data_IF_482459702941
#
_entry.id   IF_482459702941
#
_cell.length_a   1.000
_cell.length_b   1.000
_cell.length_c   1.000
_cell.angle_alpha   90.00
_cell.angle_beta   90.00
_cell.angle_gamma   90.00
#
_symmetry.space_group_name_H-M   'P 1'
#
loop_
_entity.id
_entity.type
_entity.pdbx_description
1 polymer ?
#
# COMPACT_ATOMS: atom_id res chain seq x y z
N UNK A 1 31.23 -15.30 -0.80
CA UNK A 1 30.89 -13.79 -0.13
C UNK A 1 30.10 -14.11 1.34
N UNK A 2 28.90 -14.86 1.38
CA UNK A 2 28.03 -14.43 2.36
C UNK A 2 28.76 -15.49 4.22
N UNK A 3 29.40 -16.47 3.64
CA UNK A 3 30.24 -16.78 5.38
C UNK A 3 31.50 -15.76 5.64
N UNK A 4 32.24 -14.99 4.89
CA UNK A 4 33.16 -13.96 5.31
C UNK A 4 32.10 -12.52 6.13
N UNK A 5 31.26 -12.48 4.71
CA UNK A 5 30.15 -11.39 5.70
C UNK A 5 29.47 -11.35 7.10
N UNK A 6 29.16 -12.81 7.39
CA UNK A 6 28.42 -13.56 8.48
C UNK A 6 29.74 -13.24 10.02
N UNK A 7 30.90 -13.35 9.39
CA UNK A 7 32.23 -13.38 10.13
C UNK A 7 32.57 -11.89 10.70
N UNK A 8 32.16 -11.16 9.82
CA UNK A 8 32.59 -9.53 9.91
C UNK A 8 31.41 -9.15 11.29
N UNK A 9 30.40 -9.28 10.49
CA UNK A 9 28.71 -9.10 11.36
C UNK A 9 29.07 -9.76 12.74
N UNK A 10 29.27 -10.76 12.88
CA UNK A 10 29.59 -11.29 14.56
C UNK A 10 30.38 -10.59 14.86
N UNK A 11 31.46 -9.67 14.81
CA UNK A 11 32.49 -9.16 15.34
C UNK A 11 31.78 -7.63 15.10
N UNK A 12 30.88 -7.35 14.87
CA UNK A 12 30.01 -6.07 14.71
C UNK A 12 30.78 -4.84 14.24
N UNK A 13 31.16 -5.34 12.78
CA UNK A 13 32.05 -4.91 11.38
C UNK A 13 30.57 -4.30 10.55
N UNK A 14 31.26 -2.87 9.97
CA UNK A 14 29.68 -2.85 8.71
C UNK A 14 30.46 -3.36 7.72
N UNK A 15 29.34 -4.01 6.45
CA UNK A 15 29.89 -4.16 5.58
C UNK A 15 29.80 -3.44 4.42
N UNK A 16 30.95 -2.85 3.71
CA UNK A 16 31.10 -1.65 2.40
C UNK A 16 29.21 -2.16 1.54
N UNK A 17 29.18 -1.70 0.85
CA UNK A 17 28.40 -1.43 -0.43
C UNK A 17 28.79 -2.64 -1.06
N UNK A 18 29.24 -2.64 -1.77
CA UNK A 18 30.34 -4.07 -2.61
C UNK A 18 29.73 -5.22 -1.91
N UNK A 19 31.02 -5.02 -0.93
CA UNK A 19 29.97 -6.23 -0.34
C UNK A 19 28.79 -6.94 0.14
N UNK A 20 28.20 -6.04 0.31
CA UNK A 20 26.20 -6.25 0.30
C UNK A 20 25.53 -6.58 -0.96
N UNK A 21 26.32 -6.04 -1.62
CA UNK A 21 25.83 -6.09 -2.62
C UNK A 21 25.75 -8.01 -3.40
N UNK A 22 26.99 -7.33 -3.24
CA UNK A 22 28.02 -9.64 -3.42
C UNK A 22 26.64 -10.32 -2.40
N UNK A 23 26.80 -10.33 -1.28
CA UNK A 23 26.06 -11.22 -0.60
C UNK A 23 24.53 -11.03 -0.95
N UNK A 24 23.79 -9.83 -1.44
CA UNK A 24 22.26 -10.13 -1.96
C UNK A 24 22.21 -10.77 -3.55
N UNK A 25 23.13 -10.58 -4.05
CA UNK A 25 23.36 -11.77 -5.59
C UNK A 25 23.80 -13.11 -4.81
N UNK A 26 24.56 -13.62 -4.07
CA UNK A 26 24.49 -15.06 -3.88
C UNK A 26 23.53 -15.56 -3.32
N UNK A 27 22.08 -14.49 -2.57
CA UNK A 27 20.99 -14.97 -1.95
C UNK A 27 20.30 -15.37 -3.45
N UNK A 28 19.78 -14.39 -3.84
CA UNK A 28 19.00 -14.30 -4.76
C UNK A 28 19.42 -15.29 -6.15
N UNK A 29 20.53 -15.37 -6.13
CA UNK A 29 21.28 -16.16 -6.90
C UNK A 29 20.91 -18.15 -6.43
N UNK A 30 20.57 -17.99 -5.35
CA UNK A 30 20.17 -19.45 -4.36
C UNK A 30 21.57 -19.94 -4.55
N UNK A 31 22.75 -19.55 -4.43
CA UNK A 31 23.91 -20.21 -3.85
C UNK A 31 23.96 -20.14 -2.53
N UNK A 32 23.55 -19.30 -1.74
CA UNK A 32 23.24 -19.06 -0.08
C UNK A 32 22.25 -20.14 0.56
N UNK A 33 22.47 -21.13 1.35
CA UNK A 33 22.02 -22.14 2.04
C UNK A 33 20.81 -21.59 3.13
N UNK A 34 19.83 -22.16 3.37
CA UNK A 34 19.07 -21.57 4.49
C UNK A 34 19.66 -21.30 5.72
N UNK A 35 20.55 -21.64 6.27
CA UNK A 35 21.39 -21.51 7.36
C UNK A 35 22.43 -20.80 7.67
N UNK A 36 22.90 -20.23 6.00
CA UNK A 36 23.58 -18.65 5.85
C UNK A 36 22.57 -17.48 5.66
N UNK A 37 21.35 -17.30 5.29
CA UNK A 37 20.69 -16.34 4.98
C UNK A 37 20.26 -16.38 6.46
N UNK A 38 19.71 -17.03 7.11
CA UNK A 38 19.30 -17.10 8.70
C UNK A 38 20.23 -16.19 9.85
N UNK A 39 21.32 -17.01 9.26
CA UNK A 39 22.72 -16.44 10.24
C UNK A 39 22.69 -15.15 9.86
N UNK A 40 23.03 -14.62 8.30
CA UNK A 40 23.18 -13.06 7.80
C UNK A 40 22.23 -12.22 8.49
N UNK A 41 21.14 -12.89 8.33
CA UNK A 41 20.28 -11.92 8.41
C UNK A 41 19.68 -11.54 10.05
N UNK A 42 20.04 -12.31 10.58
CA UNK A 42 19.79 -12.12 12.65
C UNK A 42 21.40 -11.57 12.99
N UNK A 43 22.34 -11.75 12.39
CA UNK A 43 23.43 -11.14 12.86
C UNK A 43 23.50 -9.76 12.34
N UNK A 44 23.23 -9.56 11.01
CA UNK A 44 23.07 -8.04 10.52
C UNK A 44 21.98 -7.42 11.54
N UNK A 45 20.76 -7.66 11.54
CA UNK A 45 20.03 -7.35 13.01
C UNK A 45 20.68 -7.18 13.98
N UNK A 46 21.20 -7.94 14.60
CA UNK A 46 22.04 -7.28 16.01
C UNK A 46 23.23 -6.57 15.95
N UNK A 47 23.47 -6.44 15.27
CA UNK A 47 25.11 -5.67 14.71
C UNK A 47 23.99 -4.36 14.57
N UNK A 48 22.65 -3.78 14.00
CA UNK A 48 22.41 -2.70 13.20
C UNK A 48 22.66 -2.39 12.06
N UNK A 49 21.82 -1.96 10.98
CA UNK A 49 21.98 -1.74 9.63
C UNK A 49 22.30 -0.74 9.68
N UNK A 50 23.50 -0.49 8.25
CA UNK A 50 24.03 0.69 8.02
C UNK A 50 23.19 1.75 7.27
N UNK A 51 23.08 2.75 6.47
CA UNK A 51 22.74 2.81 5.49
C UNK A 51 22.94 2.54 3.53
N UNK A 52 24.37 2.81 4.29
CA UNK A 52 24.94 1.83 2.94
C UNK A 52 24.51 0.89 2.39
N UNK A 53 24.85 -0.35 3.62
CA UNK A 53 23.91 -1.55 3.78
C UNK A 53 22.53 -1.60 3.02
N UNK A 54 21.60 -1.12 3.46
CA UNK A 54 20.33 -1.14 3.46
C UNK A 54 20.09 -0.72 1.60
N UNK A 55 20.74 0.64 1.71
CA UNK A 55 20.97 1.24 0.05
C UNK A 55 21.56 0.56 -0.77
N UNK A 56 22.67 -0.61 -0.33
CA UNK A 56 22.98 -1.36 -1.50
C UNK A 56 22.14 -2.91 -1.76
N UNK A 57 21.52 -3.29 -0.52
CA UNK A 57 20.45 -4.49 -0.65
C UNK A 57 19.41 -3.85 -1.21
N UNK A 58 18.76 -2.55 -1.46
CA UNK A 58 17.53 -2.47 -1.82
C UNK A 58 17.62 -1.83 -3.33
N UNK A 59 19.24 -1.59 -3.83
CA UNK A 59 19.65 -1.43 -5.69
C UNK A 59 19.14 -3.13 -5.58
N UNK A 60 19.84 -4.16 -5.18
CA UNK A 60 20.39 -5.28 -6.08
C UNK A 60 18.79 -6.13 -5.75
N UNK A 61 17.54 -5.29 -5.05
CA UNK A 61 16.06 -5.82 -4.87
C UNK A 61 15.64 -5.72 -6.00
N UNK A 62 15.67 -4.01 -6.27
CA UNK A 62 15.18 -3.10 -7.36
C UNK A 62 15.50 -3.49 -8.88
N UNK A 63 16.66 -4.11 -9.06
CA UNK A 63 17.15 -4.46 -10.38
C UNK A 63 16.52 -5.59 -10.80
N UNK A 64 16.01 -6.49 -9.52
CA UNK A 64 15.17 -7.64 -9.87
C UNK A 64 13.80 -7.55 -9.97
N UNK A 65 13.40 -6.19 -9.80
CA UNK A 65 11.84 -6.50 -9.32
C UNK A 65 11.54 -5.26 -10.92
N UNK A 66 10.35 -6.14 -11.56
CA UNK A 66 9.85 -5.39 -13.19
C UNK A 66 9.05 -3.74 -12.28
N UNK A 67 9.35 -3.16 -12.81
CA UNK A 67 8.85 -1.84 -12.58
C UNK A 67 7.66 -1.57 -12.87
N UNK A 68 6.53 -0.83 -12.50
CA UNK A 68 5.20 -0.13 -12.79
C UNK A 68 5.47 0.88 -13.37
N UNK A 69 4.91 1.20 -14.55
CA UNK A 69 4.81 2.48 -15.68
C UNK A 69 3.33 3.25 -14.86
N UNK A 70 3.69 4.12 -13.14
CA UNK A 70 2.38 4.64 -13.09
C UNK A 70 2.06 6.36 -13.76
N UNK A 71 2.92 6.38 -14.65
CA UNK A 71 3.06 7.88 -14.66
C UNK A 71 3.58 8.78 -14.17
N UNK A 72 3.92 10.34 -14.36
CA UNK A 72 4.59 11.30 -13.66
C UNK A 72 3.67 11.23 -12.96
N UNK A 73 4.19 11.96 -11.57
CA UNK A 73 4.13 12.35 -10.02
C UNK A 73 2.95 11.24 -9.33
N UNK A 74 3.65 10.00 -9.08
CA UNK A 74 3.15 9.27 -8.48
C UNK A 74 4.09 9.44 -7.20
N UNK A 75 2.79 9.06 -5.90
CA UNK A 75 3.43 8.90 -4.60
C UNK A 75 3.07 7.87 -4.19
N UNK A 76 4.37 7.19 -3.43
CA UNK A 76 4.29 6.29 -2.49
C UNK A 76 3.62 6.46 -0.89
N UNK A 77 3.32 5.75 -0.61
CA UNK A 77 2.05 6.10 0.69
C UNK A 77 2.68 4.03 1.48
N UNK A 78 3.56 3.73 1.27
CA UNK A 78 4.13 2.53 1.70
C UNK A 78 4.48 3.21 3.39
N UNK A 79 3.87 1.34 4.32
CA UNK A 79 4.07 1.57 5.64
C UNK A 79 4.59 0.12 5.52
N UNK A 80 5.33 -0.04 6.81
CA UNK A 80 6.13 -1.24 7.62
C UNK A 80 4.83 -1.76 7.85
N UNK A 81 4.06 -1.88 8.07
CA UNK A 81 2.58 -1.83 8.66
C UNK A 81 2.74 -3.24 9.71
N UNK A 82 3.26 -2.44 10.83
CA UNK A 82 3.76 -3.04 12.30
C UNK A 82 2.96 -4.12 13.28
N UNK A 83 3.19 -4.82 12.64
CA UNK A 83 2.53 -5.84 14.29
C UNK A 83 3.33 -5.56 15.75
N UNK A 84 2.51 -5.56 16.70
CA UNK A 84 2.87 -5.10 18.33
C UNK A 84 4.25 -5.52 18.49
N UNK A 85 4.58 -6.95 18.45
CA UNK A 85 6.11 -7.05 18.66
C UNK A 85 7.23 -6.18 18.53
N UNK A 86 7.85 -5.45 19.51
CA UNK A 86 9.25 -4.99 18.77
C UNK A 86 10.30 -5.46 17.64
N UNK A 87 10.33 -6.75 18.50
CA UNK A 87 11.34 -7.11 17.60
C UNK A 87 11.09 -8.71 17.23
N UNK A 88 10.25 -9.27 17.76
CA UNK A 88 9.27 -10.25 17.04
C UNK A 88 8.87 -9.96 16.11
N UNK A 89 8.57 -10.82 15.05
CA UNK A 89 7.37 -10.62 13.81
C UNK A 89 5.71 -11.62 14.46
N UNK A 90 6.13 -12.53 15.35
CA UNK A 90 4.72 -13.66 15.53
C UNK A 90 4.51 -13.51 17.18
N UNK A 91 3.69 -13.54 17.44
CA UNK A 91 2.32 -13.11 18.84
C UNK A 91 2.81 -14.04 19.69
N UNK A 92 3.71 -13.75 20.94
CA UNK A 92 4.20 -14.65 21.85
C UNK A 92 2.89 -13.98 23.25
N UNK A 93 2.13 -14.77 22.90
CA UNK A 93 1.19 -14.68 24.19
C UNK A 93 0.72 -13.53 24.45
N UNK A 94 1.10 -12.67 24.60
CA UNK A 94 0.88 -11.22 25.31
C UNK A 94 -0.71 -10.19 25.53
N UNK A 95 -1.32 -10.24 26.43
CA UNK A 95 -2.76 -9.59 26.80
C UNK A 95 -3.15 -8.58 25.74
N UNK A 96 -4.36 -8.62 25.47
CA UNK A 96 -5.01 -7.77 24.92
C UNK A 96 -4.80 -6.25 25.62
N UNK A 97 -3.56 -5.02 25.31
CA UNK A 97 -3.51 -3.66 25.58
C UNK A 97 -2.35 -3.68 25.38
N UNK A 98 -1.12 -4.05 24.38
CA UNK A 98 0.05 -3.83 24.78
C UNK A 98 0.24 -3.35 23.08
N UNK A 99 -0.28 -2.60 22.29
CA UNK A 99 -0.12 -2.07 20.57
C UNK A 99 -1.00 -1.74 20.04
N UNK A 100 -0.79 -1.19 18.87
CA UNK A 100 -1.88 -0.11 18.15
C UNK A 100 -2.52 -0.85 17.61
N UNK A 101 -4.07 -1.13 18.17
CA UNK A 101 -4.53 -1.51 17.53
C UNK A 101 -5.66 -0.41 17.11
N UNK A 102 -5.16 0.35 16.12
CA UNK A 102 -5.66 1.50 15.27
C UNK A 102 -6.48 0.79 13.94
N UNK A 103 -7.20 1.83 13.43
CA UNK A 103 -7.32 1.03 11.61
C UNK A 103 -6.66 1.34 10.65
N UNK A 104 -6.48 0.96 9.60
CA UNK A 104 -6.23 0.68 8.53
C UNK A 104 -5.83 2.05 7.71
N UNK A 105 -5.16 3.38 9.09
CA UNK A 105 -5.04 4.76 8.29
C UNK A 105 -4.58 4.76 7.23
N UNK A 106 -3.11 4.64 6.53
CA UNK A 106 -2.93 4.56 5.26
C UNK A 106 -3.54 4.13 4.28
N UNK A 107 -4.38 2.98 4.24
CA UNK A 107 -5.56 3.25 3.54
C UNK A 107 -6.07 3.86 3.13
N UNK A 108 -7.03 4.58 4.01
CA UNK A 108 -7.98 5.55 3.90
C UNK A 108 -7.41 6.48 3.02
N UNK A 109 -6.54 7.10 4.03
CA UNK A 109 -5.09 8.06 3.28
C UNK A 109 -5.14 7.88 1.96
N UNK A 110 -4.96 6.88 1.71
CA UNK A 110 -4.48 7.05 -0.43
C UNK A 110 -5.86 6.74 -0.68
N UNK A 111 -6.99 6.75 -0.52
CA UNK A 111 -7.93 7.53 -1.43
C UNK A 111 -8.32 8.74 -0.97
N UNK A 112 -8.28 9.29 0.13
CA UNK A 112 -8.24 10.71 0.42
C UNK A 112 -7.25 10.93 -0.45
N UNK A 113 -5.83 10.60 -0.89
CA UNK A 113 -4.84 11.02 -1.39
C UNK A 113 -5.18 11.08 -2.97
N UNK A 114 -5.61 10.21 -3.22
CA UNK A 114 -5.97 10.31 -4.73
C UNK A 114 -7.38 11.28 -4.89
N UNK A 115 -8.13 10.84 -4.11
CA UNK A 115 -9.62 11.76 -4.42
C UNK A 115 -9.22 13.64 -4.19
N UNK A 116 -8.22 13.88 -3.87
CA UNK A 116 -7.08 15.11 -4.02
C UNK A 116 -6.48 15.28 -5.12
N UNK A 117 -6.56 14.36 -5.84
CA UNK A 117 -5.87 13.98 -7.14
C UNK A 117 -4.42 14.39 -7.26
N UNK A 118 -3.58 13.54 -6.23
CA UNK A 118 -2.77 12.65 -7.01
C UNK A 118 -2.71 11.38 -7.32
N UNK A 119 -1.66 11.12 -8.07
CA UNK A 119 -1.40 9.66 -8.36
C UNK A 119 -1.05 9.16 -7.12
N UNK A 120 -1.49 7.67 -6.79
CA UNK A 120 -1.53 6.96 -5.35
C UNK A 120 -1.35 5.20 -5.61
N UNK A 121 0.48 5.13 -5.39
CA UNK A 121 0.77 3.38 -5.92
C UNK A 121 0.92 3.34 -4.01
N UNK A 122 0.51 2.11 -3.66
CA UNK A 122 0.23 1.21 -2.54
C UNK A 122 0.43 -0.19 -2.49
N UNK A 123 2.01 -0.60 -2.00
CA UNK A 123 2.25 -1.92 -1.95
C UNK A 123 1.32 -2.24 -0.61
N UNK A 124 0.63 -3.96 -0.99
CA UNK A 124 -0.52 -4.33 -0.11
C UNK A 124 0.37 -5.44 0.51
N UNK A 125 -0.29 -5.95 1.93
CA UNK A 125 0.28 -7.43 2.67
C UNK A 125 -0.87 -7.73 2.83
N UNK A 126 -0.48 -9.07 3.23
CA UNK A 126 -1.32 -9.87 4.36
C UNK A 126 -0.95 -9.82 5.25
N UNK A 127 -1.35 -9.50 6.25
CA UNK A 127 -1.20 -9.74 7.71
C UNK A 127 -1.40 -11.63 7.78
N UNK A 128 0.09 -11.88 8.42
CA UNK A 128 -0.19 -13.22 9.32
C UNK A 128 -0.99 -13.22 10.44
N UNK A 129 -1.71 -14.11 10.89
CA UNK A 129 -3.19 -13.92 11.69
C UNK A 129 -2.73 -14.15 13.09
N UNK A 130 -3.24 -13.25 14.28
CA UNK A 130 -4.87 -12.79 14.19
C UNK A 130 -5.32 -11.68 13.60
N UNK A 131 -3.90 -10.56 13.26
CA UNK A 131 -4.35 -9.53 12.76
C UNK A 131 -4.92 -9.08 11.37
N UNK A 132 -5.36 -7.91 11.12
CA UNK A 132 -5.94 -7.05 9.65
C UNK A 132 -4.65 -6.75 8.79
N UNK A 133 -4.50 -7.41 8.02
CA UNK A 133 -3.79 -6.69 6.86
C UNK A 133 -4.49 -5.51 6.41
N UNK A 134 -3.49 -4.39 5.87
CA UNK A 134 -4.32 -3.60 4.77
C UNK A 134 -5.00 -4.48 3.30
N UNK A 135 -4.27 -5.74 2.63
CA UNK A 135 -4.90 -6.58 2.14
C UNK A 135 -6.50 -6.98 2.61
N UNK A 136 -6.44 -7.38 3.86
CA UNK A 136 -7.87 -8.33 4.41
C UNK A 136 -8.75 -7.23 4.53
N UNK A 137 -8.84 -5.80 4.73
CA UNK A 137 -9.45 -4.39 4.43
C UNK A 137 -10.04 -4.25 3.29
N UNK A 138 -8.73 -4.54 2.34
CA UNK A 138 -8.99 -4.40 0.94
C UNK A 138 -10.30 -5.01 0.18
N UNK A 139 -10.03 -6.42 0.47
CA UNK A 139 -10.79 -7.48 0.00
C UNK A 139 -12.37 -6.86 0.95
N UNK A 140 -12.36 -6.96 2.25
CA UNK A 140 -13.37 -6.73 2.97
C UNK A 140 -14.30 -5.40 2.35
N UNK A 141 -13.54 -4.33 1.39
CA UNK A 141 -13.90 -3.51 0.91
C UNK A 141 -14.49 -3.39 -0.67
N UNK A 142 -14.03 -5.03 -0.92
CA UNK A 142 -14.62 -5.79 -2.33
C UNK A 142 -13.57 -5.27 -3.43
N UNK A 143 -12.60 -4.69 -3.29
CA UNK A 143 -11.40 -4.23 -4.41
C UNK A 143 -10.60 -5.41 -4.78
N UNK A 144 -10.57 -5.80 -5.78
CA UNK A 144 -9.75 -7.14 -6.44
C UNK A 144 -7.92 -6.57 -6.38
N UNK A 145 -7.24 -7.58 -5.35
CA UNK A 145 -5.91 -7.48 -5.54
C UNK A 145 -4.92 -8.18 -6.28
N UNK A 146 -5.54 -9.61 -6.93
CA UNK A 146 -5.11 -9.98 -7.95
C UNK A 146 -5.14 -9.65 -9.39
N UNK A 147 -4.22 -8.37 -9.89
CA UNK A 147 -4.61 -7.41 -11.15
C UNK A 147 -3.34 -7.84 -11.71
N UNK A 148 -3.05 -8.11 -12.73
CA UNK A 148 -2.03 -8.36 -13.56
C UNK A 148 -1.21 -6.67 -13.91
N UNK A 149 -0.16 -6.75 -14.13
CA UNK A 149 0.63 -5.71 -13.59
C UNK A 149 0.51 -4.65 -15.16
N UNK A 150 -0.02 -4.86 -15.91
CA UNK A 150 -1.07 -4.00 -17.01
C UNK A 150 -2.20 -3.33 -16.53
N UNK A 151 -2.91 -4.00 -15.76
CA UNK A 151 -4.17 -3.84 -14.88
C UNK A 151 -3.88 -3.08 -14.00
N UNK A 152 -2.99 -3.07 -13.42
CA UNK A 152 -2.50 -2.07 -12.41
C UNK A 152 -1.69 -0.93 -13.16
N UNK A 153 -1.16 -0.99 -13.90
CA UNK A 153 -0.36 0.37 -15.02
C UNK A 153 -1.92 1.34 -15.59
N UNK A 154 -2.69 0.44 -15.79
CA UNK A 154 -4.20 1.37 -16.45
C UNK A 154 -4.74 1.66 -14.95
N UNK A 155 -4.59 0.85 -13.53
CA UNK A 155 -5.75 1.25 -12.66
C UNK A 155 -4.84 2.78 -11.66
N UNK A 156 -3.62 3.37 -12.14
CA UNK A 156 -2.77 4.27 -12.05
C UNK A 156 -2.54 5.26 -12.58
N UNK A 157 -3.20 5.32 -13.88
CA UNK A 157 -2.73 5.90 -15.13
C UNK A 157 -4.76 6.57 -15.44
N UNK A 158 -5.27 5.50 -14.85
CA UNK A 158 -6.82 5.98 -15.49
C UNK A 158 -7.46 6.55 -14.30
N UNK A 159 -7.65 5.97 -12.95
CA UNK A 159 -8.11 6.46 -11.74
C UNK A 159 -7.14 6.97 -11.05
N UNK A 160 -5.90 6.49 -11.14
CA UNK A 160 -4.98 7.55 -10.05
C UNK A 160 -4.77 6.95 -8.84
N UNK A 161 -4.91 5.72 -8.43
CA UNK A 161 -4.44 5.14 -7.25
C UNK A 161 -4.44 3.63 -7.75
N UNK A 162 -3.75 3.06 -7.10
CA UNK A 162 -3.04 1.48 -7.53
C UNK A 162 -2.64 0.80 -5.72
N UNK A 163 -2.98 -0.52 -5.74
CA UNK A 163 -3.27 -1.52 -4.39
C UNK A 163 -2.07 -2.72 -5.42
N UNK A 164 -0.63 -2.70 -4.98
CA UNK A 164 0.12 -3.67 -5.40
C UNK A 164 0.29 -4.60 -4.17
N UNK A 165 -0.17 -5.68 -4.84
CA UNK A 165 0.01 -6.39 -3.57
C UNK A 165 1.20 -7.43 -3.73
N UNK A 166 1.80 -7.59 -2.79
CA UNK A 166 3.30 -7.97 -2.39
C UNK A 166 4.09 -9.24 -3.46
N UNK A 167 2.87 -10.06 -3.18
CA UNK A 167 3.11 -10.84 -4.64
C UNK A 167 4.04 -10.61 -5.85
N UNK A 168 3.71 -10.01 -6.48
CA UNK A 168 3.58 -8.78 -7.69
C UNK A 168 5.03 -9.18 -7.54
N UNK A 169 5.80 -8.56 -6.35
CA UNK A 169 7.04 -7.82 -6.30
C UNK A 169 8.16 -9.37 -5.73
N UNK A 170 7.69 -10.14 -5.14
CA UNK A 170 8.41 -11.53 -4.07
C UNK A 170 8.50 -12.43 -4.88
N UNK A 171 7.48 -12.94 -6.03
CA UNK A 171 7.49 -13.77 -6.81
C UNK A 171 8.94 -14.69 -6.72
N UNK A 172 10.19 -14.20 -7.15
CA UNK A 172 11.04 -15.52 -7.02
C UNK A 172 11.69 -15.16 -5.90
N UNK A 173 11.17 -15.01 -4.99
CA UNK A 173 12.17 -15.00 -3.30
C UNK A 173 11.32 -16.14 -2.44
N UNK A 174 10.30 -16.29 -2.62
CA UNK A 174 9.36 -17.16 -1.65
C UNK A 174 10.28 -18.07 -0.81
N UNK A 175 11.80 -18.83 -1.12
CA UNK A 175 12.16 -19.20 -0.05
C UNK A 175 12.94 -18.14 1.09
N UNK A 176 13.36 -17.44 0.75
CA UNK A 176 13.51 -16.20 1.65
C UNK A 176 12.03 -15.57 2.69
N UNK A 177 11.36 -15.73 2.08
CA UNK A 177 10.08 -15.77 2.98
C UNK A 177 9.70 -16.70 3.85
N UNK A 178 10.09 -17.77 3.59
CA UNK A 178 9.83 -19.17 4.41
C UNK A 178 11.12 -19.00 5.14
N UNK A 179 12.00 -18.49 5.39
CA UNK A 179 13.23 -18.34 6.41
C UNK A 179 12.85 -17.05 7.29
N UNK A 180 11.95 -15.71 6.50
CA UNK A 180 12.58 -14.76 7.43
C UNK A 180 10.91 -15.24 8.39
N UNK A 181 10.09 -15.43 8.43
CA UNK A 181 8.82 -16.43 8.87
C UNK A 181 9.43 -17.67 9.99
N UNK A 182 10.27 -18.34 9.71
CA UNK A 182 11.24 -19.38 10.68
C UNK A 182 11.79 -18.64 11.75
N UNK A 183 13.08 -17.34 11.44
CA UNK A 183 13.38 -16.86 12.22
C UNK A 183 12.52 -16.14 13.51
N UNK A 184 11.38 -15.42 12.44
CA UNK A 184 10.19 -15.05 13.24
C UNK A 184 10.54 -13.61 14.21
N UNK A 185 11.44 -12.41 13.97
CA UNK A 185 12.19 -11.48 14.59
C UNK A 185 12.28 -10.37 12.79
N UNK A 186 12.40 -9.38 13.48
CA UNK A 186 12.28 -8.36 12.18
C UNK A 186 13.45 -8.75 12.04
N UNK A 187 14.31 -8.32 10.49
CA UNK A 187 15.48 -8.38 9.82
C UNK A 187 15.29 -7.04 8.66
N UNK A 188 16.97 -7.07 7.97
CA UNK A 188 16.83 -5.90 7.01
C UNK A 188 15.68 -5.82 6.13
N UNK A 189 14.94 -7.09 5.71
CA UNK A 189 13.61 -7.55 5.10
C UNK A 189 12.74 -6.76 5.38
N UNK A 190 12.70 -6.05 6.97
CA UNK A 190 11.25 -4.84 7.47
C UNK A 190 11.36 -3.41 6.32
N UNK A 191 12.85 -3.17 6.44
CA UNK A 191 13.40 -1.88 6.36
C UNK A 191 13.44 -1.74 4.47
N UNK A 192 13.61 -2.98 3.83
CA UNK A 192 13.56 -2.89 2.73
C UNK A 192 12.16 -2.99 2.07
N UNK A 193 11.25 -3.68 2.72
CA UNK A 193 10.32 -4.11 2.12
C UNK A 193 9.27 -2.98 1.65
N UNK A 194 9.16 -1.40 2.29
CA UNK A 194 8.49 -0.40 1.69
C UNK A 194 8.78 0.42 0.95
N UNK A 195 10.09 0.10 0.71
CA UNK A 195 10.91 0.84 -0.35
C UNK A 195 11.08 0.23 -1.12
N UNK A 196 10.78 -0.84 -1.61
CA UNK A 196 10.76 -2.06 -2.72
C UNK A 196 9.55 -2.19 -3.65
N UNK A 197 8.66 -0.92 -3.69
CA UNK A 197 7.74 -0.30 -4.29
C UNK A 197 7.98 -0.63 -5.65
N UNK A 198 7.30 -1.24 -6.73
CA UNK A 198 7.64 -0.95 -7.91
C UNK A 198 7.09 0.04 -8.74
N UNK A 199 6.58 1.53 -8.31
CA UNK A 199 5.84 2.26 -8.80
C UNK A 199 6.84 3.52 -9.37
N UNK A 200 8.19 3.30 -9.23
CA UNK A 200 8.97 4.35 -9.60
C UNK A 200 8.78 6.10 -8.93
N UNK A 201 7.98 5.75 -7.71
CA UNK A 201 7.28 6.74 -7.36
C UNK A 201 8.60 8.11 -7.11
N UNK A 202 8.28 9.57 -7.42
CA UNK A 202 8.64 10.87 -7.18
C UNK A 202 8.99 10.67 -5.50
N UNK A 203 7.56 10.78 -5.13
CA UNK A 203 7.39 11.13 -3.77
C UNK A 203 7.04 9.85 -2.45
N UNK A 204 7.66 10.27 -1.52
CA UNK A 204 7.35 9.14 -0.80
C UNK A 204 6.96 9.87 0.61
N UNK A 205 5.67 8.74 1.45
CA UNK A 205 5.82 9.04 3.00
C UNK A 205 5.89 7.63 3.49
N UNK A 206 6.81 7.48 4.11
CA UNK A 206 7.24 6.05 4.75
C UNK A 206 6.86 6.13 6.37
N UNK A 207 6.67 5.30 6.59
CA UNK A 207 6.28 5.03 8.24
C UNK A 207 7.28 3.73 9.02
N UNK A 208 8.03 4.01 9.88
CA UNK A 208 8.91 3.04 10.35
C UNK A 208 8.46 3.05 12.05
N UNK A 209 9.05 2.01 12.10
CA UNK A 209 8.45 1.78 13.87
C UNK A 209 9.31 1.99 15.13
N UNK A 210 10.38 2.73 14.80
CA UNK A 210 11.17 3.45 15.63
C UNK A 210 11.34 5.01 15.02
N UNK A 211 11.89 5.94 16.13
CA UNK A 211 12.15 6.80 15.70
C UNK A 211 13.55 7.20 15.33
N UNK A 212 14.63 6.58 15.65
CA UNK A 212 15.81 6.14 15.79
C UNK A 212 16.07 5.68 13.82
N UNK A 213 15.39 5.22 13.73
CA UNK A 213 15.01 4.50 12.25
C UNK A 213 15.31 5.74 10.86
N UNK A 214 14.15 6.91 11.66
CA UNK A 214 13.57 7.57 10.72
C UNK A 214 14.76 8.80 9.71
N UNK A 215 15.88 9.15 10.19
CA UNK A 215 17.20 9.05 9.55
C UNK A 215 17.52 8.57 8.94
N UNK A 216 18.08 7.21 9.23
CA UNK A 216 18.73 5.97 8.57
C UNK A 216 18.25 5.77 7.34
N UNK A 217 16.85 6.16 6.98
CA UNK A 217 15.64 5.31 6.05
C UNK A 217 15.69 6.62 5.02
N UNK A 218 15.59 7.74 5.61
CA UNK A 218 15.40 9.34 5.14
C UNK A 218 16.50 9.39 3.97
N UNK A 219 18.14 9.22 4.37
CA UNK A 219 19.37 8.64 3.66
C UNK A 219 19.18 7.84 2.79
N UNK A 220 18.94 6.05 3.16
CA UNK A 220 18.34 4.94 2.10
C UNK A 220 17.51 6.02 0.99
N UNK A 221 16.42 6.58 1.13
CA UNK A 221 15.45 6.86 0.17
C UNK A 221 15.89 7.97 -0.78
N UNK A 222 17.03 8.74 -0.26
CA UNK A 222 17.52 10.09 -0.90
C UNK A 222 18.53 9.39 -1.75
N UNK A 223 19.61 8.18 -1.26
CA UNK A 223 20.40 7.56 -1.90
C UNK A 223 19.43 6.77 -3.29
N UNK A 224 18.31 6.22 -3.19
CA UNK A 224 17.47 5.41 -3.72
C UNK A 224 16.85 6.41 -4.84
N UNK A 225 17.30 7.64 -5.11
CA UNK A 225 16.67 8.17 -5.61
C UNK A 225 15.51 9.59 -5.40
N UNK A 226 15.12 8.88 -4.00
CA UNK A 226 13.61 9.74 -3.81
C UNK A 226 13.99 11.73 -3.75
N UNK A 227 13.11 12.68 -4.66
CA UNK A 227 13.67 13.66 -4.35
C UNK A 227 12.63 14.58 -3.55
N UNK A 228 11.47 13.88 -2.85
CA UNK A 228 10.92 14.91 -1.89
C UNK A 228 10.26 13.84 -1.04
N UNK A 229 10.47 13.51 0.08
CA UNK A 229 10.13 12.58 1.30
C UNK A 229 9.97 12.71 2.37
N UNK A 230 8.84 11.93 3.28
CA UNK A 230 8.53 12.18 4.38
C UNK A 230 8.82 10.82 5.52
N UNK A 231 9.62 10.55 6.12
CA UNK A 231 10.21 9.22 6.97
C UNK A 231 9.77 10.18 8.07
N UNK A 232 8.18 8.95 8.73
CA UNK A 232 7.51 9.69 10.17
C UNK A 232 7.28 8.20 10.92
N UNK A 233 7.72 8.97 12.14
CA UNK A 233 7.44 7.89 13.40
C UNK A 233 6.07 8.75 14.12
N UNK A 234 5.02 8.25 14.85
CA UNK A 234 4.12 8.56 15.54
C UNK A 234 4.21 8.03 17.02
N UNK A 235 4.11 9.16 18.05
CA UNK A 235 4.22 8.48 19.19
C UNK A 235 2.55 7.78 19.40
N UNK A 236 2.64 6.73 19.86
CA UNK A 236 1.75 5.87 20.47
C UNK A 236 0.78 5.02 18.56
N UNK A 237 1.16 5.86 17.59
CA UNK A 237 0.65 5.01 16.09
C UNK A 237 1.42 4.92 15.70
N UNK A 238 2.93 4.47 15.88
CA UNK A 238 4.30 3.95 14.67
C UNK A 238 4.45 4.18 13.56
N UNK A 239 4.15 4.05 12.58
CA UNK A 239 3.97 3.89 11.17
C UNK A 239 3.34 5.45 10.61
N UNK A 240 2.33 6.08 11.30
CA UNK A 240 1.84 7.34 11.02
C UNK A 240 2.02 8.14 12.22
N UNK A 241 1.38 9.24 10.85
CA UNK A 241 1.75 10.80 12.18
C UNK A 241 0.55 10.39 13.00
N UNK A 242 1.08 10.89 14.49
CA UNK A 242 -0.50 10.40 14.94
C UNK A 242 -1.05 11.90 14.95
N UNK A 243 -1.99 11.92 16.03
CA UNK A 243 -2.88 12.99 16.69
C UNK A 243 -2.90 12.40 18.23
N UNK A 244 -2.40 11.42 18.83
CA UNK A 244 -2.36 11.45 20.22
C UNK A 244 -1.54 12.11 21.00
N UNK A 245 -0.02 11.72 20.06
CA UNK A 245 1.19 12.54 20.73
C UNK A 245 1.92 13.39 19.84
N UNK A 246 3.16 13.23 19.45
CA UNK A 246 4.23 13.89 18.88
C UNK A 246 4.94 12.80 17.32
N UNK A 247 4.84 13.71 16.54
CA UNK A 247 5.40 12.97 15.38
C UNK A 247 6.94 13.30 14.92
N UNK A 248 7.80 12.66 15.32
CA UNK A 248 9.16 12.77 14.67
C UNK A 248 8.48 12.47 12.95
N UNK A 249 9.50 13.40 12.68
CA UNK A 249 9.40 13.80 10.73
C UNK A 249 10.82 13.99 10.64
N UNK A 250 11.37 12.96 9.74
CA UNK A 250 12.45 13.57 8.77
C UNK A 250 12.15 13.44 7.26
N UNK A 251 12.17 14.89 6.81
CA UNK A 251 11.94 15.50 5.64
C UNK A 251 13.37 14.87 4.47
N UNK A 252 13.03 14.76 3.80
CA UNK A 252 13.90 14.84 1.87
C UNK A 252 13.41 15.67 1.34
N UNK A 253 14.31 16.93 1.12
CA UNK A 253 14.30 17.80 -0.20
C UNK A 253 15.17 17.96 -1.18
N UNK A 254 15.57 17.31 -2.05
CA UNK A 254 17.00 17.12 -3.18
C UNK A 254 17.70 16.22 -1.81
N UNK A 255 18.55 17.11 -1.98
CA UNK A 255 20.22 16.78 -1.29
C UNK A 255 20.01 16.95 0.09
N UNK A 256 18.97 18.00 0.68
CA UNK A 256 18.68 18.16 2.30
C UNK A 256 17.64 16.85 2.84
N UNK A 257 18.65 16.64 3.54
CA UNK A 257 17.82 15.83 4.72
C UNK A 257 17.59 16.46 6.53
N UNK A 258 16.43 16.52 6.96
CA UNK A 258 16.13 17.68 8.21
C UNK A 258 15.14 16.96 8.56
N UNK A 259 15.41 16.81 9.94
CA UNK A 259 14.93 16.02 11.26
C UNK A 259 14.01 17.34 11.92
N UNK A 260 12.85 17.00 12.15
CA UNK A 260 12.16 17.88 13.32
C UNK A 260 11.04 17.11 14.11
N UNK A 261 9.98 17.52 15.28
CA UNK A 261 8.69 17.26 15.43
C UNK A 261 7.85 18.12 15.02
N UNK A 262 6.55 17.35 15.04
CA UNK A 262 5.58 18.21 15.21
C UNK A 262 4.19 17.77 16.12
N UNK A 263 3.59 18.90 16.90
CA UNK A 263 2.52 18.24 17.78
C UNK A 263 0.94 18.48 16.96
N UNK A 264 0.01 17.88 17.40
CA UNK A 264 -1.18 17.76 16.72
C UNK A 264 -1.73 19.43 17.04
N UNK A 265 -1.03 20.29 18.12
CA UNK A 265 -1.87 21.76 18.15
C UNK A 265 -1.13 21.99 16.97
N UNK A 266 0.30 22.12 16.48
CA UNK A 266 0.91 23.49 15.51
C UNK A 266 0.09 23.17 14.14
N UNK A 267 -0.34 22.14 13.99
CA UNK A 267 -1.10 21.92 13.08
C UNK A 267 -3.13 22.14 13.11
N UNK A 268 -3.29 22.91 14.02
CA UNK A 268 -4.64 23.10 14.60
C UNK A 268 -5.59 22.08 15.16
N UNK A 269 -5.01 20.64 15.45
CA UNK A 269 -5.77 19.72 15.61
C UNK A 269 -5.67 19.40 17.18
N UNK A 270 -6.65 18.54 18.15
CA UNK A 270 -6.51 18.69 19.39
C UNK A 270 -6.03 17.54 19.34
N UNK A 271 -5.12 16.69 20.32
CA UNK A 271 -4.80 15.46 20.88
C UNK A 271 -6.05 14.99 20.82
N UNK A 272 -5.70 13.56 20.85
CA UNK A 272 -6.67 12.43 20.64
C UNK A 272 -6.13 11.23 21.65
N UNK A 273 -7.08 10.77 22.03
CA UNK A 273 -6.82 9.53 23.11
C UNK A 273 -6.49 8.07 21.59
N UNK A 274 -5.91 7.02 22.15
CA UNK A 274 -5.40 5.34 21.06
C UNK A 274 -6.71 5.21 21.07
N UNK A 275 -8.20 5.04 22.09
CA UNK A 275 -9.57 4.37 21.93
C UNK A 275 -10.24 5.12 20.99
N UNK A 276 -9.87 6.65 20.77
CA UNK A 276 -10.78 7.27 19.53
C UNK A 276 -10.47 6.72 18.38
N UNK A 277 -9.16 6.40 17.84
CA UNK A 277 -8.47 5.76 16.62
C UNK A 277 -8.32 4.07 16.86
N UNK A 278 -9.06 3.61 17.33
CA UNK A 278 -9.19 1.97 17.42
C UNK A 278 -10.06 1.56 16.30
N UNK A 279 -9.46 0.80 15.49
CA UNK A 279 -9.79 -0.22 14.64
C UNK A 279 -10.55 -1.30 15.28
N UNK A 280 -10.56 -2.66 14.67
CA UNK A 280 -10.77 -4.08 15.38
C UNK A 280 -10.81 -4.57 13.56
N UNK A 281 -12.03 -5.88 13.60
CA UNK A 281 -11.57 -6.94 12.51
C UNK A 281 -11.48 -6.12 11.27
N UNK A 282 -11.30 -6.92 9.62
CA UNK A 282 -11.57 -6.37 8.84
C UNK A 282 -12.85 -5.91 8.49
N UNK A 283 -13.44 -6.39 8.90
CA UNK A 283 -14.52 -5.72 8.71
C UNK A 283 -15.32 -4.37 9.38
N UNK A 284 -14.24 -3.99 10.48
CA UNK A 284 -14.94 -3.15 10.91
C UNK A 284 -14.10 -1.84 10.28
N UNK A 285 -12.76 -2.28 10.07
CA UNK A 285 -11.53 -1.40 9.27
C UNK A 285 -12.51 -0.93 8.15
N UNK A 286 -13.22 -1.72 7.49
CA UNK A 286 -13.80 -1.62 6.10
C UNK A 286 -14.94 -0.38 6.29
N UNK A 287 -15.44 -0.79 7.65
CA UNK A 287 -16.86 0.41 7.67
C UNK A 287 -16.50 1.47 8.00
N UNK A 288 -14.93 1.90 8.74
CA UNK A 288 -13.93 3.23 9.52
C UNK A 288 -14.08 3.91 8.44
N UNK A 289 -13.33 2.88 7.45
CA UNK A 289 -12.51 3.49 6.14
C UNK A 289 -14.03 4.17 5.30
N UNK A 290 -14.96 3.25 4.75
CA UNK A 290 -16.08 4.08 4.24
C UNK A 290 -16.63 5.22 4.88
N UNK A 291 -16.91 4.90 6.42
CA UNK A 291 -17.55 5.86 6.89
C UNK A 291 -16.80 7.20 6.73
N UNK A 292 -15.42 7.21 6.79
CA UNK A 292 -14.37 8.60 6.86
C UNK A 292 -14.34 8.98 5.32
N UNK A 293 -14.81 8.40 4.33
CA UNK A 293 -15.11 8.23 2.87
C UNK A 293 -16.07 9.47 2.75
N UNK A 294 -17.12 9.16 3.20
CA UNK A 294 -18.55 9.09 3.37
C UNK A 294 -18.61 10.46 4.18
N UNK A 295 -17.74 11.14 5.11
CA UNK A 295 -17.78 12.50 5.78
C UNK A 295 -17.87 12.36 7.09
N UNK A 296 -17.88 11.58 7.37
CA UNK A 296 -17.92 10.55 8.92
C UNK A 296 -17.11 11.86 10.04
N UNK A 297 -17.45 12.62 10.48
CA UNK A 297 -16.19 13.65 11.56
C UNK A 297 -16.23 12.87 12.69
N UNK A 298 -14.59 13.21 12.86
CA UNK A 298 -14.18 12.65 14.53
C UNK A 298 -12.94 12.45 14.28
N UNK A 299 -12.23 11.49 15.41
CA UNK A 299 -10.51 11.27 15.53
C UNK A 299 -10.07 10.56 14.27
N UNK A 300 -10.71 9.42 13.80
CA UNK A 300 -10.41 9.02 12.91
C UNK A 300 -10.64 8.93 11.69
N UNK A 301 -11.18 10.36 11.43
CA UNK A 301 -11.37 11.23 10.37
C UNK A 301 -9.85 12.30 10.51
N UNK A 302 -9.05 12.93 11.58
CA UNK A 302 -8.68 13.83 11.85
C UNK A 302 -7.51 13.11 11.43
N UNK A 303 -7.04 11.92 12.02
CA UNK A 303 -5.79 11.24 11.68
C UNK A 303 -5.45 10.78 10.19
N UNK A 304 -6.69 10.39 9.71
CA UNK A 304 -6.26 10.33 7.99
C UNK A 304 -6.25 11.90 7.15
N UNK A 305 -6.74 13.05 7.83
CA UNK A 305 -6.35 13.98 7.38
C UNK A 305 -4.90 14.41 7.45
N UNK A 306 -4.39 14.05 8.71
CA UNK A 306 -3.51 14.28 9.18
C UNK A 306 -2.32 13.76 8.32
N UNK A 307 -2.09 12.63 8.09
CA UNK A 307 -1.93 11.51 7.06
C UNK A 307 -1.41 12.26 5.60
N UNK A 308 -3.04 12.66 5.35
CA UNK A 308 -2.86 13.06 3.88
C UNK A 308 -2.38 14.30 3.46
N UNK A 309 -2.44 14.82 4.61
CA UNK A 309 -2.04 16.64 4.30
C UNK A 309 -0.48 15.88 3.98
N UNK A 310 0.63 14.97 4.83
CA UNK A 310 1.93 14.72 4.36
C UNK A 310 1.93 14.48 3.30
N UNK A 311 1.64 13.77 2.71
CA UNK A 311 1.50 13.21 1.52
C UNK A 311 0.96 14.68 -0.01
N UNK A 312 0.25 15.19 0.81
CA UNK A 312 0.20 16.60 0.21
C UNK A 312 1.20 17.91 0.29
N UNK A 313 1.69 17.79 1.14
CA UNK A 313 2.73 18.67 0.81
C UNK A 313 3.99 17.68 0.45
N UNK A 314 4.38 17.05 0.94
CA UNK A 314 5.56 16.18 0.13
C UNK A 314 5.69 16.20 -1.53
N UNK A 315 4.29 15.91 -2.21
CA UNK A 315 4.26 16.38 -3.50
C UNK A 315 4.45 17.63 -4.13
N UNK A 316 4.23 18.83 -3.21
CA UNK A 316 4.37 20.33 -3.27
C UNK A 316 3.30 20.70 -3.90
N UNK A 317 1.65 20.12 -3.98
CA UNK A 317 0.34 20.02 -3.69
C UNK A 317 -0.19 21.30 -2.98
N UNK A 318 0.61 20.78 -1.38
CA UNK A 318 0.59 22.28 -0.68
C UNK A 318 1.87 22.39 -0.49
N UNK A 319 2.01 23.87 0.33
CA UNK A 319 2.81 24.61 0.67
C UNK A 319 3.37 24.12 2.25
N UNK A 320 2.23 23.71 2.87
CA UNK A 320 2.24 23.75 4.52
C UNK A 320 1.31 22.32 4.36
N UNK A 321 1.49 21.66 5.80
CA UNK A 321 1.05 20.61 6.59
C UNK A 321 -0.59 21.40 6.52
N UNK A 322 -0.79 22.59 6.93
CA UNK A 322 -1.77 23.46 7.04
C UNK A 322 -2.98 23.16 5.91
N UNK A 323 -1.92 23.78 4.95
CA UNK A 323 -2.78 23.69 3.28
C UNK A 323 -2.88 22.29 3.09
N UNK A 324 -2.13 21.56 3.66
CA UNK A 324 -2.50 19.79 3.44
C UNK A 324 -3.70 19.21 4.04
N UNK A 325 -3.94 19.90 4.90
CA UNK A 325 -5.49 19.08 5.79
C UNK A 325 -6.69 20.07 5.32
N UNK A 326 -6.07 21.38 4.71
CA UNK A 326 -7.66 21.81 3.65
C UNK A 326 -8.11 21.15 2.90
N UNK A 327 -6.72 20.54 1.48
CA UNK A 327 -6.77 20.18 0.68
C UNK A 327 -7.44 18.54 1.09
N UNK A 328 -6.84 17.68 2.42
CA UNK A 328 -7.87 16.68 2.50
C UNK A 328 -9.03 16.68 3.22
N UNK A 329 -9.48 17.88 3.60
CA UNK A 329 -11.00 17.58 3.80
C UNK A 329 -11.74 18.01 2.99
N UNK A 330 -11.33 18.92 1.94
CA UNK A 330 -11.90 18.90 0.90
C UNK A 330 -12.41 17.65 0.33
N UNK A 331 -11.15 17.10 0.06
CA UNK A 331 -11.07 15.47 -0.70
C UNK A 331 -12.52 14.81 -0.19
N UNK A 332 -12.59 14.92 0.86
CA UNK A 332 -13.54 14.19 1.85
C UNK A 332 -14.74 14.78 1.69
N UNK A 333 -14.91 16.19 1.76
CA UNK A 333 -16.53 16.64 1.81
C UNK A 333 -16.57 16.56 0.67
N UNK A 334 -16.59 16.86 -0.59
CA UNK A 334 -16.61 17.49 -1.81
C UNK A 334 -17.31 16.04 -2.65
N UNK A 335 -16.84 14.59 -1.69
CA UNK A 335 -17.17 13.12 -1.98
C UNK A 335 -16.02 12.93 -2.90
N UNK A 336 -15.45 13.36 -3.12
CA UNK A 336 -14.30 13.12 -4.75
C UNK A 336 -13.30 11.41 -3.55
N UNK A 337 -12.82 11.40 -2.42
CA UNK A 337 -12.45 10.19 -2.30
C UNK A 337 -13.42 8.84 -2.34
N UNK A 338 -14.55 9.40 -2.34
CA UNK A 338 -15.62 8.47 -2.06
C UNK A 338 -15.61 8.07 -3.19
N UNK A 339 -15.61 8.70 -4.44
CA UNK A 339 -15.95 8.88 -5.84
C UNK A 339 -14.36 8.14 -6.38
N UNK A 340 -13.68 7.82 -5.68
CA UNK A 340 -12.00 7.57 -6.04
C UNK A 340 -11.92 6.08 -6.02
N UNK A 341 -12.95 5.46 -4.65
CA UNK A 341 -13.19 4.18 -4.02
C UNK A 341 -14.46 3.66 -5.21
N UNK A 342 -14.96 4.43 -5.25
CA UNK A 342 -16.08 3.52 -6.12
C UNK A 342 -15.66 3.16 -7.97
N UNK A 343 -14.84 3.91 -8.51
CA UNK A 343 -14.17 4.16 -9.59
C UNK A 343 -13.16 3.54 -9.73
N UNK A 344 -12.27 2.83 -8.88
CA UNK A 344 -11.69 1.88 -8.42
C UNK A 344 -12.26 0.06 -8.23
N UNK A 345 -13.55 0.21 -7.60
CA UNK A 345 -14.20 -0.86 -7.20
C UNK A 345 -15.41 -1.59 -8.79
N UNK A 346 -15.28 -0.25 -9.43
CA UNK A 346 -15.96 -0.52 -10.64
C UNK A 346 -15.06 -0.89 -12.07
N UNK A 347 -13.87 -0.58 -11.79
CA UNK A 347 -12.52 -0.88 -12.40
C UNK A 347 -12.00 -2.51 -11.99
N UNK A 348 -12.11 -2.70 -10.87
CA UNK A 348 -11.53 -4.09 -10.25
C UNK A 348 -12.47 -5.34 -10.93
N UNK A 349 -14.18 -4.69 -11.17
CA UNK A 349 -14.85 -5.49 -11.55
C UNK A 349 -15.08 -6.04 -12.78
N UNK A 350 -14.50 -4.77 -14.30
CA UNK A 350 -14.44 -4.76 -15.55
C UNK A 350 -13.13 -5.98 -16.19
N UNK A 351 -12.41 -5.56 -14.78
CA UNK A 351 -10.78 -6.29 -15.04
C UNK A 351 -10.64 -7.48 -14.37
N UNK A 352 -11.57 -7.81 -13.73
CA UNK A 352 -11.86 -9.46 -13.33
C UNK A 352 -11.79 -10.39 -14.38
N UNK A 353 -10.60 -11.04 -14.36
CA UNK A 353 -10.99 -12.21 -16.01
C UNK A 353 -11.94 -12.56 -15.68
N UNK A 354 -12.75 -12.90 -17.13
CA UNK A 354 -13.83 -13.87 -17.97
C UNK A 354 -12.69 -15.29 -17.75
N UNK A 355 -13.30 -15.80 -16.45
CA UNK A 355 -12.92 -17.24 -16.28
C UNK A 355 -14.08 -17.87 -17.97
N UNK A 356 -13.67 -18.12 -18.79
CA UNK A 356 -15.16 -18.84 -19.76
C UNK A 356 -14.89 -19.71 -18.35
N UNK A 357 -16.31 -20.19 -18.54
CA UNK A 357 -17.22 -21.04 -17.23
C UNK A 357 -16.27 -22.68 -18.29
N UNK A 358 -15.33 -22.72 -17.74
CA UNK A 358 -14.40 -23.73 -18.20
C UNK A 358 -15.68 -25.20 -17.90
N UNK A 359 -16.32 -26.24 -18.29
CA UNK A 359 -17.49 -26.97 -17.53
C UNK A 359 -15.99 -27.89 -16.86
N UNK A 360 -16.48 -27.59 -15.46
CA UNK A 360 -15.72 -28.46 -14.57
C UNK A 360 -16.76 -30.13 -14.79
N UNK A 361 -16.30 -31.11 -15.05
CA UNK A 361 -16.80 -32.12 -15.39
C UNK A 361 -17.31 -32.94 -13.94
N UNK A 362 -19.16 -32.70 -13.82
CA UNK A 362 -19.57 -32.68 -12.96
C UNK A 362 -20.16 -31.55 -12.50
N UNK A 363 -21.26 -30.87 -13.34
CA UNK A 363 -22.87 -30.67 -12.92
C UNK A 363 -22.74 -29.64 -11.87
N UNK A 364 -21.96 -28.78 -11.10
CA UNK A 364 -22.23 -27.82 -10.32
C UNK A 364 -21.76 -26.29 -10.47
N UNK A 365 -22.38 -25.69 -11.07
CA UNK A 365 -22.78 -24.09 -11.12
C UNK A 365 -22.13 -23.51 -10.14
N UNK A 366 -20.98 -23.04 -9.90
CA UNK A 366 -20.52 -22.21 -8.84
C UNK A 366 -21.80 -20.78 -8.91
N UNK A 367 -22.67 -20.76 -7.87
CA UNK A 367 -23.61 -20.18 -7.66
C UNK A 367 -22.35 -18.05 -7.81
N UNK A 368 -22.92 -17.05 -8.17
CA UNK A 368 -22.54 -15.93 -8.51
C UNK A 368 -22.88 -15.16 -6.99
N UNK A 369 -21.93 -14.83 -6.43
CA UNK A 369 -21.65 -14.63 -5.36
C UNK A 369 -21.46 -12.21 -6.01
N UNK A 370 -22.58 -11.97 -5.80
CA UNK A 370 -22.60 -10.20 -6.28
C UNK A 370 -21.61 -9.74 -5.82
N UNK A 371 -20.84 -9.16 -5.68
CA UNK A 371 -19.62 -7.97 -4.91
C UNK A 371 -20.31 -6.84 -4.92
N UNK A 372 -21.45 -6.11 -5.98
CA UNK A 372 -21.64 -4.95 -6.21
C UNK A 372 -22.05 -4.42 -4.70
N UNK A 373 -23.25 -4.88 -4.22
CA UNK A 373 -24.47 -5.01 -3.55
C UNK A 373 -24.42 -4.75 -1.92
N UNK A 374 -22.79 -5.55 -1.01
CA UNK A 374 -22.95 -4.93 0.09
C UNK A 374 -22.90 -3.86 0.55
N UNK A 375 -22.32 -2.67 -0.03
CA UNK A 375 -21.83 -1.32 0.57
C UNK A 375 -22.81 -0.28 0.11
N UNK A 376 -23.43 -0.28 -0.62
CA UNK A 376 -24.37 1.01 -1.71
C UNK A 376 -25.58 -0.15 -2.11
N UNK A 377 -26.51 -0.28 -1.41
CA UNK A 377 -27.56 -0.60 -1.89
C UNK A 377 -28.32 -0.21 -3.22
N UNK A 378 -29.60 -1.35 -3.98
CA UNK A 378 -29.62 -1.36 -4.97
C UNK A 378 -30.26 0.15 -5.69
N UNK A 379 -29.19 0.86 -5.89
CA UNK A 379 -29.58 2.31 -6.73
C UNK A 379 -28.58 2.33 -7.65
N UNK A 380 -29.26 1.19 -9.07
CA UNK A 380 -27.91 1.33 -10.34
C UNK A 380 -27.83 3.01 -10.71
N UNK A 381 -26.80 3.65 -10.62
CA UNK A 381 -26.26 4.64 -11.85
C UNK A 381 -27.02 4.32 -12.97
N UNK A 382 -27.93 5.00 -13.75
CA UNK A 382 -28.32 5.03 -15.51
C UNK A 382 -26.91 4.82 -16.58
N UNK A 383 -26.94 3.83 -16.93
CA UNK A 383 -25.85 2.96 -18.14
C UNK A 383 -26.47 4.54 -19.09
N UNK A 384 -25.48 4.73 -19.39
CA UNK A 384 -25.29 5.66 -20.65
C UNK A 384 -25.43 5.50 -21.66
N UNK A 385 -25.89 3.93 -22.07
CA UNK A 385 -26.26 3.26 -23.38
C UNK A 385 -27.16 2.96 -23.14
N UNK A 386 -28.30 3.77 -24.56
CA UNK A 386 -29.07 3.67 -25.49
C UNK A 386 -30.66 2.92 -24.99
N UNK A 387 -31.19 4.20 -24.69
CA UNK A 387 -32.41 4.32 -25.19
C UNK A 387 -32.54 4.67 -26.99
N UNK A 388 -32.23 3.19 -27.76
CA UNK A 388 -33.02 2.84 -28.60
C UNK A 388 -34.22 2.32 -28.97
N UNK A 389 -35.38 3.15 -29.26
CA UNK A 389 -36.70 1.97 -29.45
C UNK A 389 -36.75 1.67 -30.35
N UNK A 390 -37.27 -0.05 -30.34
CA UNK A 390 -37.48 -0.92 -31.45
C UNK A 390 -38.65 -0.66 -32.06
N UNK A 391 -38.82 -0.17 -33.27
CA UNK A 391 -39.77 0.36 -34.15
C UNK A 391 -40.21 -1.14 -35.24
N UNK A 392 -40.57 -1.75 -34.71
CA UNK A 392 -41.35 -2.70 -36.23
C UNK A 392 -42.66 -2.21 -36.47
N UNK A 393 -42.03 -1.44 -37.67
CA UNK A 393 -43.52 -1.36 -38.53
C UNK A 393 -43.19 -0.64 -40.21
N UNK A 394 -43.07 -1.92 -41.35
CA UNK A 394 -44.06 -1.63 -42.29
C UNK A 394 -43.99 -2.76 -42.99
N UNK A 395 -45.03 -3.16 -44.20
CA UNK A 395 -45.88 -4.00 -44.76
C UNK A 395 -45.06 -4.94 -45.78
N UNK A 396 -45.70 -6.19 -45.90
CA UNK A 396 -45.93 -6.76 -47.58
C UNK A 396 -46.46 -6.15 -48.81
N UNK A 397 -45.80 -6.24 -50.09
CA UNK A 397 -46.73 -5.42 -51.45
C UNK A 397 -47.06 -7.40 -51.76
N UNK A 398 -48.71 -7.49 -51.71
CA UNK A 398 -49.32 -8.33 -52.54
C UNK A 398 -49.11 -8.03 -54.16
N UNK A 399 -48.72 -8.28 -54.98
CA UNK A 399 -49.31 -8.54 -55.90
C UNK A 399 -48.51 -9.41 -57.32
N UNK A 400 -48.89 -10.86 -57.84
CA UNK A 400 -48.90 -11.03 -59.02
C UNK A 400 -48.16 -10.92 -60.04
N UNK A 401 -47.06 -11.49 -60.84
CA UNK A 401 -47.02 -11.88 -62.52
C UNK A 401 -46.69 -12.90 -62.59
N UNK A 402 -48.27 -13.74 -63.29
CA UNK A 402 -47.32 -14.86 -64.17
C UNK A 402 -46.42 -14.61 -65.69
N UNK A 403 -45.70 -15.41 -65.73
CA UNK A 403 -45.23 -15.79 -66.98
C UNK A 403 -44.24 -17.16 -67.48
N UNK A 404 -44.94 -17.85 -67.78
CA UNK A 404 -44.08 -19.29 -68.11
C UNK A 404 -43.01 -19.27 -68.89
N UNK A 405 -42.39 -20.75 -68.61
CA UNK A 405 -41.32 -21.28 -69.58
C UNK A 405 -40.34 -20.62 -70.48
N UNK A 406 -38.94 -21.14 -70.28
CA UNK A 406 -38.59 -22.01 -71.24
C UNK A 406 -37.06 -23.15 -70.63
#
# INVERSE_FOLDING_TARGET
>A
MIKEAIGKIVLRKDLSGKEMEEVVEEILSKRASPAQIASFLTGLRMKGETVEEITAAAHMFRKRISKLEGGEGVICLDREEITIERETILRTTQPMGSGTYIFNISTATAFVVAGGGLKVAKTVRRSFSPFCGCADVLEALGINLDLTRTQLERSLKEIGIGFIDERLIQNDWEPILSIRQRIGIRTLFNLLDPILNPSCAEFQVLGVYEPGITEKMAWVLRNLGIQRGLVIYGEDTLDEMSITGKTKVTEIRRDEVKSYFIEPEEVGMKRRSLEEIRGGTKQDNAEIILSILKGRRGAKREITVLNAAGAFFVSGKARSLQEGIKIAEQSIDSGAALEKFKTLLEFNQKERPYFRDLPLEGGKRFRRDKPFNVWFGDKGLPSPFENRPRTSTHPQPLCNCHIQGR
#
